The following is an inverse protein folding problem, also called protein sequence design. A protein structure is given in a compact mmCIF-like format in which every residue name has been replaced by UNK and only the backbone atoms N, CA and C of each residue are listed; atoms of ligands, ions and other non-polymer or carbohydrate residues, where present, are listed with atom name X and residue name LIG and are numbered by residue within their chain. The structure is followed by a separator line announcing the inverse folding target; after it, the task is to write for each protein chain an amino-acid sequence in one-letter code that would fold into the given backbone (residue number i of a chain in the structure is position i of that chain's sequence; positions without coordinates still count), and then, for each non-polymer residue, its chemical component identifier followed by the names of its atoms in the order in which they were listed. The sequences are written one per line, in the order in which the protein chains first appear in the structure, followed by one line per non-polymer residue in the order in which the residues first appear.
data_IF_076777537036
#
_entry.id   IF_076777537036
#
_cell.length_a   1.000
_cell.length_b   1.000
_cell.length_c   1.000
_cell.angle_alpha   90.00
_cell.angle_beta   90.00
_cell.angle_gamma   90.00
#
_symmetry.space_group_name_H-M   'P 1'
#
loop_
_entity.id
_entity.type
_entity.pdbx_description
1 polymer ?
#
# COMPACT_ATOMS: atom_id res chain seq x y z
N UNK A 1 -5.26 37.55 1.40
CA UNK A 1 -4.61 37.47 0.16
C UNK A 1 -3.96 36.07 0.22
N UNK A 2 -4.29 35.62 -1.04
CA UNK A 2 -3.62 34.03 -1.22
C UNK A 2 -2.39 34.28 -2.23
N UNK A 3 -1.59 33.75 -2.06
CA UNK A 3 -0.64 33.05 -3.06
C UNK A 3 0.55 32.05 -2.59
N UNK A 4 0.99 31.31 -3.17
CA UNK A 4 2.31 30.58 -3.19
C UNK A 4 3.24 30.15 -1.52
N UNK A 5 3.08 28.70 -1.72
CA UNK A 5 4.14 27.66 -2.01
C UNK A 5 3.88 26.41 -1.70
N UNK A 6 3.88 25.44 -2.34
CA UNK A 6 4.36 24.26 -2.43
C UNK A 6 3.76 22.82 -1.71
N UNK A 7 2.60 22.11 -2.25
CA UNK A 7 2.87 20.95 -2.32
C UNK A 7 4.31 20.24 -2.12
N UNK A 8 4.92 19.67 -1.53
CA UNK A 8 6.52 18.83 -1.21
C UNK A 8 6.20 17.63 -1.62
N UNK A 9 7.28 17.66 -2.98
CA UNK A 9 7.63 16.12 -3.29
C UNK A 9 8.40 15.63 -2.21
N UNK A 10 8.73 14.27 -2.19
CA UNK A 10 9.30 13.48 -0.92
C UNK A 10 10.37 13.58 -1.92
N UNK A 11 11.50 14.77 -0.96
CA UNK A 11 12.49 15.18 -1.28
C UNK A 11 13.18 14.07 -0.34
N UNK A 12 13.97 13.09 -1.02
CA UNK A 12 14.77 11.22 -0.92
C UNK A 12 15.67 11.77 -0.13
N UNK A 13 16.62 12.73 0.16
CA UNK A 13 17.83 13.57 1.03
C UNK A 13 17.68 13.45 2.43
N UNK A 14 16.66 13.25 2.89
CA UNK A 14 16.32 13.43 4.23
C UNK A 14 16.14 11.75 4.99
N UNK A 15 15.95 10.88 4.58
CA UNK A 15 15.68 9.55 4.90
C UNK A 15 16.63 8.72 5.96
N UNK A 16 18.01 8.96 6.04
CA UNK A 16 19.00 7.89 6.14
C UNK A 16 19.33 7.99 7.83
N UNK A 17 18.80 8.85 8.20
CA UNK A 17 18.82 9.38 9.76
C UNK A 17 17.88 9.47 10.58
N UNK A 18 17.04 9.07 10.66
CA UNK A 18 15.58 9.14 11.35
C UNK A 18 14.82 8.45 11.45
N UNK A 19 14.78 6.93 11.44
CA UNK A 19 14.19 6.41 11.34
C UNK A 19 14.22 5.32 13.04
N UNK A 20 14.89 5.41 13.54
CA UNK A 20 15.18 4.93 14.95
C UNK A 20 14.09 6.22 16.05
N UNK A 21 13.96 6.92 15.98
CA UNK A 21 13.51 7.97 16.74
C UNK A 21 12.25 7.75 16.50
N UNK A 22 10.79 7.53 15.56
CA UNK A 22 9.50 7.54 15.61
C UNK A 22 8.53 6.31 16.30
N UNK A 23 9.34 4.96 16.40
CA UNK A 23 8.88 4.36 16.73
C UNK A 23 8.13 4.36 18.19
N UNK A 24 8.39 5.55 18.88
CA UNK A 24 8.18 5.88 20.39
C UNK A 24 7.13 6.89 20.73
N UNK A 25 6.40 7.84 20.15
CA UNK A 25 5.46 8.48 20.09
C UNK A 25 4.58 9.07 19.58
N UNK A 26 3.21 8.85 19.67
CA UNK A 26 1.82 10.55 19.27
C UNK A 26 1.44 9.05 18.31
N UNK A 27 -0.12 8.89 18.28
CA UNK A 27 -0.69 9.28 19.35
C UNK A 27 -1.45 10.34 19.67
N UNK A 28 -2.29 10.96 18.01
CA UNK A 28 -3.12 12.05 18.01
C UNK A 28 -3.30 12.35 16.95
N UNK A 29 -4.97 12.28 16.20
CA UNK A 29 -6.11 12.41 15.25
C UNK A 29 -5.61 14.20 14.96
N UNK A 30 -6.28 14.36 13.97
CA UNK A 30 -7.82 15.21 14.04
C UNK A 30 -8.18 14.94 11.99
N UNK A 31 -9.85 14.78 12.74
CA UNK A 31 -10.66 14.97 11.46
C UNK A 31 -10.61 15.89 10.33
N UNK A 32 -10.93 15.96 9.23
CA UNK A 32 -11.40 16.47 8.33
C UNK A 32 -12.22 15.96 7.10
N UNK A 33 -13.39 15.84 7.25
CA UNK A 33 -14.61 15.78 6.55
C UNK A 33 -14.67 16.62 4.97
N UNK A 34 -14.64 15.77 3.80
CA UNK A 34 -15.38 16.64 2.57
C UNK A 34 -15.00 15.40 1.38
N UNK A 35 -16.23 15.15 1.01
CA UNK A 35 -17.44 15.09 0.18
C UNK A 35 -17.53 14.63 -0.76
N UNK A 36 -19.23 14.04 -0.70
CA UNK A 36 -19.56 13.19 -2.10
C UNK A 36 -20.18 14.04 -3.25
N UNK A 37 -20.27 13.99 -4.23
CA UNK A 37 -21.33 13.05 -4.92
C UNK A 37 -20.85 12.12 -5.95
N UNK A 38 -21.95 11.46 -6.31
CA UNK A 38 -21.61 10.38 -7.68
C UNK A 38 -21.87 8.81 -7.36
N UNK A 39 -22.97 8.16 -6.75
CA UNK A 39 -23.56 7.18 -6.75
C UNK A 39 -23.49 6.96 -8.62
N UNK A 40 -22.53 6.35 -9.77
CA UNK A 40 -22.68 5.15 -10.46
C UNK A 40 -21.59 3.85 -10.32
N UNK A 41 -21.73 2.98 -10.68
CA UNK A 41 -21.52 1.43 -10.36
C UNK A 41 -20.00 1.88 -11.21
N UNK A 42 -18.64 1.43 -11.15
CA UNK A 42 -17.87 1.40 -11.93
C UNK A 42 -18.52 0.04 -12.70
N UNK A 43 -17.97 0.79 -13.97
CA UNK A 43 -18.09 -0.26 -14.53
C UNK A 43 -16.40 -1.14 -14.57
N UNK A 44 -16.59 -2.27 -14.38
CA UNK A 44 -15.41 -2.67 -14.25
C UNK A 44 -14.05 -2.44 -15.36
N UNK A 45 -13.48 -1.33 -15.46
CA UNK A 45 -12.29 -1.07 -15.79
C UNK A 45 -11.10 -1.71 -14.49
N UNK A 46 -10.89 -3.12 -15.70
CA UNK A 46 -9.88 -3.46 -15.16
C UNK A 46 -8.41 -2.73 -14.86
N UNK A 47 -8.56 -2.89 -13.85
CA UNK A 47 -7.60 -2.58 -12.65
C UNK A 47 -6.11 -3.04 -13.08
N UNK A 48 -5.18 -2.24 -13.79
CA UNK A 48 -4.21 -2.31 -14.09
C UNK A 48 -3.87 -3.23 -12.77
N UNK A 49 -3.11 -4.03 -12.75
CA UNK A 49 -2.11 -4.68 -11.59
C UNK A 49 -1.19 -4.04 -11.35
N UNK A 50 -0.28 -3.55 -11.93
CA UNK A 50 0.85 -2.53 -11.73
C UNK A 50 1.17 -1.64 -12.98
N UNK A 51 1.26 -0.39 -12.07
CA UNK A 51 1.67 1.19 -12.47
C UNK A 51 3.05 0.90 -12.67
N UNK A 52 4.22 0.75 -13.48
CA UNK A 52 5.53 0.43 -13.50
C UNK A 52 6.16 1.88 -13.38
N UNK A 53 5.57 2.82 -13.46
CA UNK A 53 6.01 3.94 -14.17
C UNK A 53 6.98 4.82 -12.43
N UNK A 54 6.80 4.08 -11.07
CA UNK A 54 7.41 3.70 -10.04
C UNK A 54 8.72 3.51 -10.02
N UNK A 55 8.81 2.13 -10.34
CA UNK A 55 9.99 1.62 -10.90
C UNK A 55 11.23 2.60 -11.71
N UNK A 56 10.22 2.65 -12.52
CA UNK A 56 10.52 3.71 -13.80
C UNK A 56 11.49 5.08 -13.14
N UNK A 57 11.05 5.43 -12.72
CA UNK A 57 10.91 6.78 -11.58
C UNK A 57 12.76 6.27 -10.82
N UNK A 58 12.47 5.20 -10.08
CA UNK A 58 13.90 4.92 -9.28
C UNK A 58 14.55 4.48 -10.11
N UNK A 59 14.48 3.67 -11.31
CA UNK A 59 15.54 3.18 -12.36
C UNK A 59 16.27 4.44 -12.78
N UNK A 60 15.39 5.88 -12.76
CA UNK A 60 16.13 6.64 -13.96
C UNK A 60 17.15 7.61 -12.45
N UNK A 61 17.41 7.11 -11.11
CA UNK A 61 18.18 7.46 -10.19
C UNK A 61 19.02 6.50 -9.52
N UNK A 62 19.01 5.09 -9.71
CA UNK A 62 19.57 4.05 -9.76
C UNK A 62 20.85 3.76 -10.29
N UNK A 63 21.87 3.07 -9.57
CA UNK A 63 23.19 2.37 -10.44
C UNK A 63 22.62 1.60 -11.48
N UNK A 64 23.86 1.28 -12.48
CA UNK A 64 23.64 0.04 -13.66
C UNK A 64 23.21 -1.27 -13.13
N UNK A 65 23.39 -1.73 -11.99
CA UNK A 65 22.51 -2.80 -11.29
C UNK A 65 21.50 -2.58 -10.48
N UNK A 66 20.83 -1.84 -10.86
CA UNK A 66 19.53 -1.29 -10.18
C UNK A 66 19.35 -1.60 -8.66
N UNK A 67 20.56 -1.35 -8.14
CA UNK A 67 20.54 -1.83 -6.70
C UNK A 67 19.12 -1.54 -5.28
N UNK A 68 18.83 -0.44 -6.07
CA UNK A 68 17.77 0.23 -4.77
C UNK A 68 16.62 -0.35 -5.11
N UNK A 69 16.46 -0.26 -6.61
CA UNK A 69 14.97 -1.00 -7.37
C UNK A 69 14.85 -2.50 -6.53
N UNK A 70 15.92 -3.09 -7.03
CA UNK A 70 15.75 -4.31 -6.35
C UNK A 70 15.64 -4.35 -5.08
N UNK A 71 16.58 -3.68 -4.29
CA UNK A 71 15.96 -3.60 -2.61
C UNK A 71 14.70 -3.73 -2.61
N UNK A 72 14.11 -2.22 -2.96
CA UNK A 72 12.40 -2.49 -2.30
C UNK A 72 11.83 -3.48 -3.59
N UNK A 73 12.09 -4.16 -4.23
CA UNK A 73 11.00 -5.45 -4.98
C UNK A 73 11.26 -6.18 -3.75
N UNK A 74 12.51 -6.18 -3.37
CA UNK A 74 12.91 -7.80 -2.60
C UNK A 74 12.34 -7.44 -1.00
N UNK A 75 12.53 -6.31 -0.70
CA UNK A 75 11.40 -6.12 0.73
C UNK A 75 9.90 -6.48 0.46
N UNK A 76 9.24 -6.10 -0.96
CA UNK A 76 7.69 -6.16 -1.11
C UNK A 76 7.55 -7.97 -0.97
N UNK A 77 8.38 -8.22 -1.89
CA UNK A 77 8.50 -9.59 -2.35
C UNK A 77 8.23 -10.60 -0.41
N UNK A 78 8.72 -10.15 0.55
CA UNK A 78 9.20 -10.58 1.40
C UNK A 78 7.74 -10.26 2.28
N UNK A 79 7.81 -8.72 2.56
CA UNK A 79 6.58 -8.30 3.31
C UNK A 79 5.24 -9.15 2.69
N UNK A 80 4.83 -9.03 2.07
CA UNK A 80 3.25 -9.07 1.85
C UNK A 80 3.06 -10.27 1.83
N UNK A 81 3.51 -11.54 1.95
CA UNK A 81 3.23 -12.75 2.42
C UNK A 81 2.45 -12.26 3.86
N UNK A 82 3.76 -11.89 4.49
CA UNK A 82 3.70 -11.74 6.01
C UNK A 82 2.44 -10.66 6.59
N UNK A 83 2.07 -9.81 5.76
CA UNK A 83 0.96 -9.03 6.13
C UNK A 83 -0.19 -9.81 5.45
N UNK A 84 -0.18 -10.80 4.38
CA UNK A 84 -1.74 -11.46 3.98
C UNK A 84 -1.36 -12.45 5.07
N UNK A 85 -0.43 -13.22 5.38
CA UNK A 85 -0.99 -14.08 6.99
C UNK A 85 -1.53 -13.50 7.97
N UNK A 86 -0.78 -11.93 8.07
CA UNK A 86 -1.65 -11.04 9.30
C UNK A 86 -3.33 -11.10 8.76
N UNK A 87 -3.65 -10.89 7.80
CA UNK A 87 -4.97 -10.32 7.62
C UNK A 87 -5.78 -11.80 8.21
N UNK A 88 -5.80 -12.62 7.71
CA UNK A 88 -6.15 -14.12 7.98
C UNK A 88 -6.05 -13.96 9.70
N UNK A 89 -4.86 -14.11 9.84
CA UNK A 89 -5.02 -13.95 11.32
C UNK A 89 -6.02 -13.05 12.25
N UNK A 90 -6.59 -12.14 12.06
CA UNK A 90 -6.98 -10.67 12.47
C UNK A 90 -8.22 -10.86 12.10
N UNK A 91 -8.40 -11.89 10.84
CA UNK A 91 -9.67 -12.09 10.58
C UNK A 91 -10.50 -12.83 11.53
N UNK A 92 -9.57 -14.27 11.39
CA UNK A 92 -9.95 -15.49 12.67
C UNK A 92 -10.18 -15.48 14.09
N UNK A 93 -9.21 -14.21 14.63
CA UNK A 93 -9.43 -13.13 15.62
C UNK A 93 -10.52 -12.16 16.17
N UNK A 94 -11.29 -11.81 14.79
CA UNK A 94 -12.16 -10.58 14.62
C UNK A 94 -12.00 -9.81 15.38
N UNK A 95 -10.52 -9.67 15.00
CA UNK A 95 -9.44 -8.14 15.53
C UNK A 95 -9.68 -6.96 14.53
N UNK A 96 -10.40 -6.04 14.48
CA UNK A 96 -10.88 -5.01 13.42
C UNK A 96 -9.43 -4.43 13.19
N UNK A 97 -9.34 -4.22 14.45
CA UNK A 97 -7.29 -2.82 14.62
C UNK A 97 -6.24 -3.66 13.90
N UNK A 98 -6.32 -4.81 14.40
CA UNK A 98 -5.34 -5.68 13.88
C UNK A 98 -5.32 -5.55 12.47
N UNK A 99 -6.69 -6.23 12.02
CA UNK A 99 -7.07 -6.00 10.47
C UNK A 99 -6.34 -5.12 9.73
N UNK A 100 -7.07 -3.54 9.89
CA UNK A 100 -6.74 -2.51 9.55
C UNK A 100 -5.25 -2.24 9.53
N UNK A 101 -4.52 -2.44 10.33
CA UNK A 101 -2.87 -1.83 10.46
C UNK A 101 -2.44 -2.92 9.49
N UNK A 102 -2.73 -4.16 9.60
CA UNK A 102 -2.42 -5.08 8.34
C UNK A 102 -2.26 -4.95 7.01
N UNK A 103 -3.80 -4.44 6.65
CA UNK A 103 -4.05 -3.68 5.60
C UNK A 103 -3.72 -2.25 5.33
N UNK A 104 -3.12 -1.77 6.17
CA UNK A 104 -2.57 -0.32 5.64
C UNK A 104 -1.53 -0.40 5.50
N UNK A 105 -0.19 -1.69 6.18
CA UNK A 105 0.89 -1.84 6.20
C UNK A 105 1.17 -2.58 4.42
N UNK A 106 0.34 -3.39 4.07
CA UNK A 106 0.21 -3.83 2.39
C UNK A 106 0.01 -2.88 1.78
N UNK A 107 -1.18 -1.93 1.77
CA UNK A 107 -1.01 -0.75 0.96
C UNK A 107 0.13 0.11 0.97
N UNK A 108 0.98 0.07 2.09
CA UNK A 108 2.51 1.42 1.81
C UNK A 108 3.01 0.38 0.73
N UNK A 109 3.58 -0.51 1.05
CA UNK A 109 4.07 -1.22 0.77
C UNK A 109 3.83 -1.50 -0.94
N UNK A 110 2.70 -1.57 -1.33
CA UNK A 110 2.26 -1.91 -2.27
C UNK A 110 2.50 -0.36 -3.59
N UNK A 111 2.10 0.28 -2.93
CA UNK A 111 2.47 2.09 -3.12
C UNK A 111 3.89 2.40 -4.12
N UNK A 112 4.73 1.51 -3.07
CA UNK A 112 6.12 1.91 -3.08
C UNK A 112 6.64 1.09 -4.74
N UNK A 113 6.47 0.47 -4.92
CA UNK A 113 6.30 -0.37 -6.18
C UNK A 113 5.63 0.12 -7.05
N UNK A 114 4.44 0.60 -7.12
CA UNK A 114 3.29 0.99 -8.20
C UNK A 114 2.42 -0.64 -8.09
N UNK A 115 2.04 -1.51 -7.39
CA UNK A 115 1.28 -2.51 -7.38
C UNK A 115 0.05 -1.92 -6.93
N UNK A 116 -0.30 -1.50 -8.15
CA UNK A 116 -2.11 -0.62 -7.85
C UNK A 116 -3.06 -1.61 -7.75
N UNK A 117 -3.29 -2.16 -8.06
CA UNK A 117 -4.21 -3.41 -7.70
C UNK A 117 -4.56 -3.50 -6.14
N UNK A 118 -3.13 -4.46 -5.98
CA UNK A 118 -2.98 -5.04 -4.98
C UNK A 118 -3.14 -3.33 -3.47
N UNK A 119 -2.59 -2.11 -3.29
CA UNK A 119 -2.37 -1.24 -2.77
C UNK A 119 -4.65 -0.78 -2.71
N UNK A 120 -5.05 -0.73 -3.80
CA UNK A 120 -6.83 -0.65 -3.87
C UNK A 120 -7.76 -1.52 -2.68
N UNK A 121 -7.15 -2.70 -3.53
CA UNK A 121 -7.21 -3.74 -2.43
C UNK A 121 -7.62 -3.36 -0.93
N UNK A 122 -6.28 -3.65 -0.46
CA UNK A 122 -5.82 -3.16 0.50
C UNK A 122 -6.18 -2.17 1.18
N UNK A 123 -6.50 -0.95 0.38
CA UNK A 123 -6.54 0.32 1.37
C UNK A 123 -8.30 0.42 1.22
N UNK A 124 -9.22 -0.61 0.24
CA UNK A 124 -10.64 -0.63 0.78
C UNK A 124 -10.73 -1.88 1.96
N UNK A 125 -10.29 -3.17 2.30
CA UNK A 125 -10.34 -3.45 3.72
C UNK A 125 -9.89 -2.74 4.89
N UNK A 126 -8.59 -2.09 4.87
CA UNK A 126 -8.43 -0.90 5.67
C UNK A 126 -9.39 0.05 6.33
N UNK A 127 -10.69 0.40 5.25
CA UNK A 127 -11.53 1.43 5.45
C UNK A 127 -12.26 0.94 6.12
N UNK A 128 -12.61 -0.09 5.77
CA UNK A 128 -14.10 -1.28 5.87
C UNK A 128 -13.72 -1.64 7.24
N UNK A 129 -12.49 -1.86 7.43
CA UNK A 129 -12.03 -2.67 8.75
C UNK A 129 -12.09 -1.98 10.30
N UNK A 130 -12.07 0.26 9.63
CA UNK A 130 -11.98 0.90 10.64
C UNK A 130 -13.55 0.94 10.64
N UNK A 131 -14.54 0.67 10.27
CA UNK A 131 -16.03 0.68 10.44
C UNK A 131 -16.45 -0.65 11.31
N UNK A 132 -15.55 -1.77 11.31
CA UNK A 132 -16.16 -2.58 11.84
C UNK A 132 -15.21 -3.94 11.11
N UNK A 133 -15.64 -5.39 10.98
CA UNK A 133 -15.08 -6.50 10.89
C UNK A 133 -15.98 -6.51 9.88
N UNK A 134 -15.61 -6.49 7.88
CA UNK A 134 -16.41 -6.92 6.83
C UNK A 134 -16.73 -8.54 6.94
N UNK A 135 -18.12 -8.58 6.55
CA UNK A 135 -18.53 -9.62 6.41
C UNK A 135 -17.93 -10.72 5.33
N UNK A 136 -17.42 -9.69 4.53
CA UNK A 136 -16.32 -10.77 2.85
C UNK A 136 -14.90 -10.14 2.98
N UNK A 137 -14.49 -10.50 4.59
CA UNK A 137 -12.93 -10.03 4.33
C UNK A 137 -12.30 -11.16 3.90
N UNK A 138 -12.92 -12.42 4.89
CA UNK A 138 -11.95 -13.36 4.31
C UNK A 138 -12.05 -13.60 2.75
N UNK A 139 -13.00 -13.44 1.66
CA UNK A 139 -13.03 -13.21 0.65
C UNK A 139 -11.94 -12.23 0.00
N UNK A 140 -12.24 -11.72 0.20
CA UNK A 140 -11.10 -10.03 -0.23
C UNK A 140 -9.62 -10.62 -0.39
N UNK A 141 -9.22 -11.30 1.23
CA UNK A 141 -7.94 -11.97 1.66
C UNK A 141 -7.93 -12.88 0.40
N UNK A 142 -8.33 -13.74 0.41
CA UNK A 142 -8.39 -14.73 -1.12
C UNK A 142 -8.25 -13.68 -2.67
N UNK A 143 -8.71 -12.52 -2.92
CA UNK A 143 -8.77 -11.88 -3.95
C UNK A 143 -7.05 -11.32 -3.76
N UNK A 144 -7.21 -10.71 -2.38
CA UNK A 144 -5.54 -10.02 -2.58
C UNK A 144 -4.10 -11.44 -2.55
N UNK A 145 -4.60 -12.67 -2.47
CA UNK A 145 -3.99 -13.44 -2.48
C UNK A 145 -3.14 -13.69 -4.24
N UNK A 146 -4.46 -13.54 -4.80
CA UNK A 146 -4.52 -13.96 -6.09
C UNK A 146 -3.64 -12.45 -6.78
N UNK A 147 -4.24 -11.79 -6.61
CA UNK A 147 -3.34 -10.01 -6.92
C UNK A 147 -1.97 -9.88 -6.97
N UNK A 148 -1.43 -10.63 -5.67
CA UNK A 148 -0.49 -11.15 -4.98
C UNK A 148 0.69 -11.95 -6.14
N UNK A 149 -0.14 -12.94 -5.86
CA UNK A 149 0.63 -13.86 -7.36
C UNK A 149 0.92 -13.34 -8.55
N UNK A 150 0.00 -12.71 -9.34
CA UNK A 150 0.24 -11.45 -10.32
C UNK A 150 0.72 -10.76 -10.00
N UNK A 151 1.22 -9.53 -9.09
CA UNK A 151 1.99 -8.66 -8.75
C UNK A 151 3.15 -9.55 -8.70
N UNK A 152 3.65 -10.17 -8.12
CA UNK A 152 4.69 -10.89 -7.23
C UNK A 152 5.65 -11.45 -8.94
N UNK A 153 4.87 -11.89 -9.96
CA UNK A 153 5.25 -12.86 -11.08
C UNK A 153 5.59 -11.47 -12.56
N UNK A 154 4.67 -10.45 -12.18
CA UNK A 154 4.95 -9.22 -12.71
C UNK A 154 6.30 -8.42 -12.37
N UNK A 155 6.98 -8.62 -10.72
CA UNK A 155 7.45 -7.86 -10.40
C UNK A 155 9.41 -8.87 -10.44
N UNK A 156 8.89 -9.78 -10.25
CA UNK A 156 10.40 -11.14 -11.02
C UNK A 156 10.75 -11.24 -12.75
N UNK A 157 9.59 -10.41 -13.26
CA UNK A 157 9.89 -10.30 -14.73
C UNK A 157 10.08 -8.98 -15.24
N UNK A 158 10.42 -7.73 -14.07
CA UNK A 158 10.76 -6.64 -14.60
C UNK A 158 11.97 -6.93 -14.31
N UNK A 159 12.73 -5.99 -15.12
CA UNK A 159 14.65 -5.74 -15.57
C UNK A 159 15.30 -7.17 -15.14
#
# INVERSE_FOLDING_TARGET
GMDDYLTKPLQVAALGLTLEKWIALEGAAPALTQGKPGLEPPAEAETAIMDFSRLQEFKDYDDEHLTMTREVIALLLVDAPLRLDALDAAVTARDCVALAKAAHALKGASSNVGATALQQASARLEADAGSGLPPDAAQRIVEMRDLWERTSAALMTWA
#
